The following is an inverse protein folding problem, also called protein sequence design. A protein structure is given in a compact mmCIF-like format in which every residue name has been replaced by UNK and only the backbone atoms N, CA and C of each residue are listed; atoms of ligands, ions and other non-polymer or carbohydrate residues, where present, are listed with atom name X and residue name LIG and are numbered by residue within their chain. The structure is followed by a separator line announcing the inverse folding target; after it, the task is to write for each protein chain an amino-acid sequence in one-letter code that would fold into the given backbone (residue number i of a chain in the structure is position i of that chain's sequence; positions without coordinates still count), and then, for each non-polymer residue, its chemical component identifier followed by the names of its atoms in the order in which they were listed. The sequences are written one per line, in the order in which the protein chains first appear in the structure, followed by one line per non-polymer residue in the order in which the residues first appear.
data_IF_699986925681
#
_entry.id   IF_699986925681
#
_cell.length_a   1.000
_cell.length_b   1.000
_cell.length_c   1.000
_cell.angle_alpha   90.00
_cell.angle_beta   90.00
_cell.angle_gamma   90.00
#
_symmetry.space_group_name_H-M   'P 1'
#
loop_
_entity.id
_entity.type
_entity.pdbx_description
1 polymer ?
#
# COMPACT_ATOMS: atom_id res chain seq x y z
N UNK A 1 33.67 -9.55 22.63
CA UNK A 1 34.53 -10.36 23.71
C UNK A 1 36.19 -10.18 23.06
N UNK A 2 36.36 -8.89 22.26
CA UNK A 2 38.08 -8.86 22.04
C UNK A 2 38.50 -7.48 21.85
N UNK A 3 37.47 -6.46 22.09
CA UNK A 3 38.16 -5.11 22.30
C UNK A 3 37.81 -4.50 23.29
N UNK A 4 37.77 -5.42 24.68
CA UNK A 4 37.75 -5.06 25.96
C UNK A 4 39.28 -4.70 26.82
N UNK A 5 39.89 -6.15 26.32
CA UNK A 5 41.34 -6.16 27.17
C UNK A 5 42.35 -5.59 26.52
N UNK A 6 42.23 -4.42 25.84
CA UNK A 6 43.36 -4.13 25.73
C UNK A 6 43.84 -2.17 26.39
N UNK A 7 42.83 -2.18 27.16
CA UNK A 7 42.90 -1.06 27.97
C UNK A 7 43.55 -0.72 28.83
N UNK A 8 44.53 -2.12 29.36
CA UNK A 8 45.18 -2.16 30.87
C UNK A 8 45.89 -2.00 31.05
N UNK A 9 47.10 -2.18 29.55
CA UNK A 9 48.41 -2.00 29.38
C UNK A 9 49.38 -1.00 29.87
N UNK A 10 49.06 -0.03 30.97
CA UNK A 10 49.73 1.31 30.99
C UNK A 10 49.94 1.68 32.43
N UNK A 11 51.21 1.00 33.09
CA UNK A 11 51.72 0.72 34.25
C UNK A 11 53.43 0.77 33.90
N UNK A 12 54.29 1.47 33.42
CA UNK A 12 55.77 1.73 34.03
C UNK A 12 55.94 2.97 32.92
N UNK A 13 56.04 4.24 32.97
CA UNK A 13 57.99 4.74 32.51
C UNK A 13 57.08 6.56 33.45
N UNK A 14 57.78 6.63 34.51
CA UNK A 14 57.63 8.12 35.42
C UNK A 14 58.03 9.37 35.29
N UNK A 15 57.86 9.53 34.27
CA UNK A 15 58.49 10.82 33.49
C UNK A 15 57.66 11.97 32.49
N UNK A 16 56.18 11.16 31.95
CA UNK A 16 55.41 11.79 31.14
C UNK A 16 53.89 11.20 31.32
N UNK A 17 53.38 11.70 32.33
CA UNK A 17 52.27 11.39 33.13
C UNK A 17 51.39 13.02 32.48
N UNK A 18 51.97 13.57 32.52
CA UNK A 18 50.97 14.98 31.79
C UNK A 18 50.62 14.76 30.50
N UNK A 19 51.94 13.53 29.92
CA UNK A 19 51.83 13.85 28.38
C UNK A 19 50.71 12.42 28.17
N UNK A 20 50.76 11.73 28.81
CA UNK A 20 49.92 10.69 28.49
C UNK A 20 48.44 10.93 28.95
N UNK A 21 48.54 11.78 30.46
CA UNK A 21 47.06 12.23 30.53
C UNK A 21 46.71 12.86 29.31
N UNK A 22 47.16 14.03 28.75
CA UNK A 22 46.30 14.71 27.73
C UNK A 22 46.23 13.97 26.23
N UNK A 23 46.89 12.83 25.97
CA UNK A 23 46.49 12.03 25.01
C UNK A 23 45.18 10.80 25.44
N UNK A 24 44.79 10.61 26.58
CA UNK A 24 43.75 9.69 27.39
C UNK A 24 42.46 10.86 26.95
N UNK A 25 42.98 12.26 27.43
CA UNK A 25 41.60 13.10 27.35
C UNK A 25 41.26 13.55 26.09
N UNK A 26 42.19 13.59 25.39
CA UNK A 26 41.83 13.83 23.51
C UNK A 26 41.09 12.21 23.40
N UNK A 27 41.06 11.47 23.38
CA UNK A 27 41.00 9.70 22.90
C UNK A 27 39.09 10.29 23.52
N UNK A 28 39.25 10.74 25.14
CA UNK A 28 38.07 10.43 25.53
C UNK A 28 37.26 11.98 24.47
N UNK A 29 37.45 13.03 24.21
CA UNK A 29 36.77 13.85 23.61
C UNK A 29 36.08 13.35 22.17
N UNK A 30 36.95 13.04 21.83
CA UNK A 30 37.21 12.15 20.55
C UNK A 30 35.93 11.14 20.39
N UNK A 31 36.27 10.72 21.26
CA UNK A 31 34.56 9.22 21.49
C UNK A 31 33.35 9.95 22.16
N UNK A 32 33.14 11.00 22.73
CA UNK A 32 32.09 11.61 22.91
C UNK A 32 31.67 12.30 21.87
N UNK A 33 32.67 13.08 20.56
CA UNK A 33 32.20 13.44 19.55
C UNK A 33 31.38 12.55 18.54
N UNK A 34 32.02 11.29 18.63
CA UNK A 34 31.47 10.25 17.61
C UNK A 34 30.66 9.86 17.95
N UNK A 35 29.95 9.42 19.62
CA UNK A 35 28.81 9.00 19.54
C UNK A 35 27.78 10.24 20.18
N UNK A 36 28.20 11.40 19.95
CA UNK A 36 27.13 12.59 19.36
C UNK A 36 26.94 12.48 18.12
N UNK A 37 28.14 12.19 17.16
CA UNK A 37 27.33 11.71 16.01
C UNK A 37 26.80 10.70 15.39
N UNK A 38 26.75 9.45 16.09
CA UNK A 38 26.14 8.15 15.46
C UNK A 38 24.51 8.49 16.65
N UNK A 39 24.18 9.24 17.48
CA UNK A 39 22.76 9.67 18.07
C UNK A 39 22.28 10.60 17.21
N UNK A 40 22.68 11.55 16.32
CA UNK A 40 22.26 12.32 15.45
C UNK A 40 21.62 11.06 14.46
N UNK A 41 22.43 10.98 14.10
CA UNK A 41 22.93 9.95 12.62
C UNK A 41 21.08 8.75 13.15
N UNK A 42 21.70 8.26 13.96
CA UNK A 42 20.52 7.25 14.66
C UNK A 42 19.04 8.13 14.04
N UNK A 43 18.61 9.02 15.21
CA UNK A 43 18.03 10.00 14.83
C UNK A 43 16.90 10.45 14.28
N UNK A 44 17.74 11.03 12.51
CA UNK A 44 17.67 11.62 11.16
C UNK A 44 17.32 10.07 10.43
N UNK A 45 18.08 8.98 10.92
CA UNK A 45 17.43 7.80 9.94
C UNK A 45 15.85 7.54 10.65
N UNK A 46 15.42 7.78 11.76
CA UNK A 46 14.52 7.19 12.39
C UNK A 46 13.48 8.63 12.11
N UNK A 47 13.53 9.52 11.50
CA UNK A 47 13.04 10.77 10.94
C UNK A 47 12.45 10.85 9.73
N UNK A 48 13.28 10.43 8.93
CA UNK A 48 13.54 10.01 7.44
C UNK A 48 12.49 8.60 7.17
N UNK A 49 12.49 7.72 8.20
CA UNK A 49 12.11 6.31 8.23
C UNK A 49 10.44 7.06 8.38
N UNK A 50 9.83 7.55 9.14
CA UNK A 50 8.74 7.86 9.19
C UNK A 50 8.02 8.61 8.28
N UNK A 51 8.75 9.94 8.05
CA UNK A 51 8.43 10.51 7.24
C UNK A 51 7.97 9.66 5.53
N UNK A 52 8.87 8.76 5.81
CA UNK A 52 8.56 7.80 4.40
C UNK A 52 7.56 7.03 4.72
N UNK A 53 7.35 6.28 5.43
CA UNK A 53 6.29 5.75 6.23
C UNK A 53 4.56 7.09 5.95
N UNK A 54 5.12 8.27 6.39
CA UNK A 54 3.78 8.78 6.41
C UNK A 54 3.23 9.43 4.84
N UNK A 55 4.30 9.50 3.98
CA UNK A 55 4.21 9.82 2.33
C UNK A 55 3.45 8.48 1.90
N UNK A 56 4.16 7.17 1.72
CA UNK A 56 3.29 5.94 1.53
C UNK A 56 1.54 5.89 1.93
N UNK A 57 1.58 6.28 3.05
CA UNK A 57 0.38 5.86 3.56
C UNK A 57 -0.55 7.24 2.97
N UNK A 58 -0.23 8.46 2.88
CA UNK A 58 -1.16 9.45 2.48
C UNK A 58 -1.38 9.05 0.67
N UNK A 59 -0.62 8.64 0.40
CA UNK A 59 -0.68 7.56 -1.31
C UNK A 59 -1.25 6.62 -1.70
N UNK A 60 -1.42 6.14 -0.63
CA UNK A 60 -2.19 4.88 -0.60
C UNK A 60 -3.65 5.00 -0.37
N UNK A 61 -3.78 6.23 0.55
CA UNK A 61 -5.33 6.66 0.97
C UNK A 61 -5.92 7.44 -0.07
N UNK A 62 -5.34 7.84 -1.08
CA UNK A 62 -5.58 8.86 -2.37
C UNK A 62 -5.74 7.73 -3.88
N UNK A 63 -5.36 6.58 -3.60
CA UNK A 63 -5.90 5.42 -4.51
C UNK A 63 -7.10 5.15 -5.06
N UNK A 64 -7.65 5.03 -5.92
CA UNK A 64 -9.36 4.75 -6.27
C UNK A 64 -9.20 3.32 -6.00
N UNK A 65 -10.37 2.77 -5.38
CA UNK A 65 -10.37 1.29 -5.36
C UNK A 65 -11.94 0.78 -5.34
N UNK A 66 -12.12 -0.36 -6.39
CA UNK A 66 -13.31 -0.81 -6.94
C UNK A 66 -13.90 -2.07 -6.28
N UNK A 67 -14.92 -2.18 -5.31
CA UNK A 67 -15.34 -3.81 -5.55
C UNK A 67 -16.80 -3.41 -6.21
N UNK A 68 -17.06 -5.11 -6.33
CA UNK A 68 -17.85 -5.55 -6.93
C UNK A 68 -18.66 -6.93 -6.18
N UNK A 69 -20.21 -6.47 -6.33
CA UNK A 69 -20.77 -8.19 -5.88
C UNK A 69 -22.16 -8.56 -6.85
N UNK A 70 -22.33 -9.69 -6.73
CA UNK A 70 -24.05 -9.89 -7.09
C UNK A 70 -24.62 -11.04 -6.31
N UNK A 71 -26.08 -10.97 -6.11
CA UNK A 71 -27.30 -11.53 -5.77
C UNK A 71 -27.47 -12.22 -6.42
N UNK A 72 -27.16 -13.62 -6.53
CA UNK A 72 -28.16 -14.54 -7.86
C UNK A 72 -29.29 -15.05 -7.72
N UNK A 73 -30.15 -15.02 -8.73
CA UNK A 73 -31.69 -14.97 -8.15
C UNK A 73 -32.45 -14.42 -7.55
N UNK A 74 -31.67 -13.25 -6.84
CA UNK A 74 -32.61 -12.64 -5.87
C UNK A 74 -34.04 -11.75 -5.88
N UNK A 75 -34.12 -12.06 -7.16
CA UNK A 75 -35.45 -11.11 -7.67
C UNK A 75 -36.49 -12.90 -8.15
N UNK A 76 -37.43 -12.95 -7.42
CA UNK A 76 -38.15 -14.48 -7.77
C UNK A 76 -39.03 -14.09 -8.89
N UNK A 77 -39.17 -13.21 -9.13
CA UNK A 77 -40.53 -12.58 -10.35
C UNK A 77 -39.85 -12.74 -11.02
N UNK A 78 -38.62 -12.30 -11.81
CA UNK A 78 -37.67 -12.54 -12.76
C UNK A 78 -36.63 -13.47 -13.09
N UNK A 79 -36.40 -14.22 -11.98
CA UNK A 79 -35.17 -14.83 -11.17
C UNK A 79 -33.91 -13.77 -11.96
N UNK A 80 -33.98 -12.36 -11.74
CA UNK A 80 -32.92 -11.62 -12.60
C UNK A 80 -32.29 -11.47 -11.16
N UNK A 81 -30.68 -11.69 -11.67
CA UNK A 81 -29.62 -11.00 -10.33
C UNK A 81 -29.14 -9.73 -10.11
N UNK A 82 -29.32 -9.50 -9.02
CA UNK A 82 -28.78 -8.05 -8.35
C UNK A 82 -27.08 -7.71 -8.53
N UNK A 83 -26.68 -6.90 -9.04
CA UNK A 83 -25.03 -6.23 -9.61
C UNK A 83 -25.40 -4.89 -8.90
N UNK A 84 -24.06 -4.90 -7.72
CA UNK A 84 -23.49 -4.01 -6.82
C UNK A 84 -22.01 -3.45 -6.94
N UNK A 85 -22.09 -2.32 -7.17
CA UNK A 85 -20.69 -1.58 -6.71
C UNK A 85 -20.19 -0.48 -5.67
N UNK A 86 -19.33 -0.54 -5.30
CA UNK A 86 -18.54 0.78 -4.65
C UNK A 86 -17.24 0.85 -4.73
N UNK A 87 -17.16 2.08 -4.47
CA UNK A 87 -15.68 2.89 -4.99
C UNK A 87 -15.49 3.75 -4.22
N UNK A 88 -14.41 3.64 -3.25
CA UNK A 88 -13.39 4.53 -2.52
C UNK A 88 -12.56 5.36 -2.97
N UNK A 89 -12.50 6.46 -2.31
CA UNK A 89 -11.28 7.44 -2.88
C UNK A 89 -10.74 7.90 -1.10
N UNK A 90 -9.78 8.53 -0.76
CA UNK A 90 -9.22 8.79 0.53
C UNK A 90 -10.29 8.01 1.91
N UNK A 91 -10.47 6.69 1.93
CA UNK A 91 -11.06 5.88 2.38
C UNK A 91 -12.63 5.92 2.35
N UNK A 92 -12.99 7.30 2.08
CA UNK A 92 -14.30 7.30 1.85
C UNK A 92 -15.13 6.66 0.45
N UNK A 93 -16.61 6.61 0.50
CA UNK A 93 -17.38 6.19 -0.67
C UNK A 93 -17.04 7.47 -1.13
N UNK A 94 -17.07 6.83 -2.89
CA UNK A 94 -17.30 8.47 -3.73
C UNK A 94 -18.41 7.98 -4.80
N UNK A 95 -18.68 6.64 -5.23
CA UNK A 95 -19.36 6.11 -6.43
C UNK A 95 -20.10 4.91 -5.81
N UNK A 96 -21.44 4.74 -5.73
CA UNK A 96 -21.69 2.98 -5.47
C UNK A 96 -23.02 2.84 -6.51
N UNK A 97 -23.44 1.87 -6.71
CA UNK A 97 -24.53 1.02 -6.97
C UNK A 97 -24.95 0.08 -6.84
N UNK A 98 -25.92 -0.30 -6.70
CA UNK A 98 -27.87 -1.59 -6.95
C UNK A 98 -28.66 -1.39 -7.76
N UNK A 99 -27.88 -2.27 -8.93
CA UNK A 99 -28.98 -2.26 -10.25
C UNK A 99 -29.18 -3.73 -10.28
N UNK A 100 -30.82 -4.08 -10.68
CA UNK A 100 -31.04 -5.18 -11.56
C UNK A 100 -30.27 -5.40 -12.67
N UNK A 101 -29.64 -6.90 -12.91
CA UNK A 101 -29.37 -6.78 -14.34
C UNK A 101 -30.47 -7.38 -15.69
N UNK A 102 -30.04 -6.82 -16.58
CA UNK A 102 -31.04 -6.40 -17.44
C UNK A 102 -31.18 -7.83 -18.33
N UNK A 103 -30.24 -8.86 -18.42
CA UNK A 103 -30.08 -10.31 -18.45
C UNK A 103 -30.10 -11.28 -17.56
N UNK A 104 -30.81 -12.56 -17.52
CA UNK A 104 -30.93 -13.38 -16.55
C UNK A 104 -29.86 -14.08 -15.93
N UNK A 105 -29.14 -14.29 -15.66
CA UNK A 105 -27.52 -15.34 -14.96
C UNK A 105 -28.23 -16.34 -14.81
N UNK A 106 -27.24 -17.20 -15.73
CA UNK A 106 -27.44 -18.86 -15.17
C UNK A 106 -26.22 -19.19 -14.49
N UNK A 107 -26.14 -18.90 -13.82
CA UNK A 107 -24.86 -18.96 -12.63
C UNK A 107 -24.57 -17.73 -11.86
N UNK A 108 -24.12 -18.08 -10.30
CA UNK A 108 -23.35 -17.21 -9.79
C UNK A 108 -21.71 -16.03 -9.98
N UNK A 109 -21.26 -16.86 -10.90
CA UNK A 109 -20.25 -16.68 -11.46
C UNK A 109 -20.72 -15.75 -12.81
N UNK A 110 -21.62 -16.38 -13.30
CA UNK A 110 -22.16 -15.14 -14.42
C UNK A 110 -22.45 -13.97 -13.61
N UNK A 111 -23.36 -13.64 -12.76
CA UNK A 111 -24.21 -12.94 -12.69
C UNK A 111 -22.66 -11.94 -11.64
N UNK A 112 -22.10 -12.11 -10.88
CA UNK A 112 -20.63 -11.79 -10.70
C UNK A 112 -20.14 -10.94 -11.53
N UNK A 113 -19.59 -11.81 -12.96
CA UNK A 113 -18.81 -11.32 -14.16
C UNK A 113 -19.74 -10.14 -14.64
N UNK A 114 -21.31 -10.20 -14.87
CA UNK A 114 -22.02 -9.22 -14.79
C UNK A 114 -21.41 -7.79 -14.03
N UNK A 115 -21.55 -7.94 -12.77
CA UNK A 115 -21.76 -6.97 -12.20
C UNK A 115 -20.38 -6.44 -12.06
N UNK A 116 -18.93 -6.84 -12.15
CA UNK A 116 -17.76 -6.94 -12.61
C UNK A 116 -17.57 -5.75 -13.63
N UNK A 117 -18.30 -6.15 -14.82
CA UNK A 117 -18.55 -5.77 -16.11
C UNK A 117 -18.80 -4.06 -16.01
N UNK A 118 -19.90 -3.82 -15.09
CA UNK A 118 -20.20 -2.95 -14.94
C UNK A 118 -19.80 -2.29 -13.93
N UNK A 119 -19.28 -2.43 -13.13
CA UNK A 119 -18.44 -1.71 -11.75
C UNK A 119 -17.07 -1.17 -12.93
N UNK A 120 -16.39 -1.76 -13.63
CA UNK A 120 -14.95 -1.54 -14.52
C UNK A 120 -15.79 -0.31 -15.48
N UNK A 121 -16.57 -0.43 -16.28
CA UNK A 121 -17.27 0.55 -16.92
C UNK A 121 -17.45 2.12 -15.78
N UNK A 122 -17.81 2.33 -14.81
CA UNK A 122 -17.99 2.97 -14.14
C UNK A 122 -15.81 3.71 -13.35
N UNK A 123 -15.54 2.28 -13.46
CA UNK A 123 -13.71 2.47 -12.58
C UNK A 123 -13.36 3.40 -13.91
N UNK A 124 -13.62 3.47 -15.15
CA UNK A 124 -12.68 4.00 -16.30
C UNK A 124 -13.16 5.54 -16.14
N UNK A 125 -14.81 5.34 -15.94
CA UNK A 125 -15.33 7.24 -16.15
C UNK A 125 -14.26 7.66 -14.64
N UNK A 126 -14.56 7.05 -13.84
CA UNK A 126 -13.60 8.04 -12.63
C UNK A 126 -12.55 7.99 -13.04
N UNK A 127 -11.78 7.58 -13.62
CA UNK A 127 -10.52 7.76 -13.65
C UNK A 127 -10.31 8.12 -14.80
N UNK A 128 -11.15 8.47 -15.53
CA UNK A 128 -10.93 9.83 -16.57
C UNK A 128 -11.58 10.68 -15.90
N UNK A 129 -12.14 11.26 -15.11
CA UNK A 129 -13.06 12.50 -14.53
C UNK A 129 -11.82 12.72 -13.21
N UNK A 130 -11.55 11.78 -12.30
CA UNK A 130 -10.15 12.12 -11.40
C UNK A 130 -9.03 12.97 -12.08
N UNK A 131 -8.38 12.01 -13.15
CA UNK A 131 -7.61 12.73 -13.91
C UNK A 131 -7.95 14.05 -14.46
N UNK A 132 -9.41 14.57 -15.18
CA UNK A 132 -9.03 15.71 -15.42
C UNK A 132 -9.35 16.93 -14.42
N UNK A 133 -9.90 16.04 -12.89
CA UNK A 133 -9.86 16.91 -11.73
C UNK A 133 -8.03 17.39 -11.11
N UNK A 134 -6.80 16.73 -11.55
CA UNK A 134 -5.44 16.69 -10.48
C UNK A 134 -5.70 16.15 -9.57
N UNK A 135 -6.94 15.49 -8.93
CA UNK A 135 -6.92 15.22 -7.69
C UNK A 135 -5.79 14.41 -7.52
N UNK A 136 -5.40 13.47 -8.42
CA UNK A 136 -4.80 12.43 -8.16
C UNK A 136 -4.06 11.68 -9.64
N UNK A 137 -2.51 11.35 -9.69
CA UNK A 137 -2.16 11.21 -10.75
C UNK A 137 -2.89 9.56 -11.03
N UNK A 138 -3.84 9.34 -11.17
CA UNK A 138 -4.59 8.36 -11.44
C UNK A 138 -4.53 7.63 -12.65
N UNK A 139 -4.29 8.29 -13.81
CA UNK A 139 -3.84 8.22 -15.40
C UNK A 139 -3.19 7.19 -15.08
N UNK A 140 -1.30 7.38 -14.58
CA UNK A 140 -0.58 6.04 -14.56
C UNK A 140 -0.74 4.95 -14.26
N UNK A 141 -1.88 4.67 -12.78
CA UNK A 141 -1.87 3.49 -12.53
C UNK A 141 -3.15 2.65 -12.64
N UNK A 142 -3.14 1.67 -12.73
CA UNK A 142 -4.74 0.73 -12.43
C UNK A 142 -5.57 0.59 -11.41
N UNK A 143 -6.72 0.74 -11.39
CA UNK A 143 -7.72 0.94 -10.45
C UNK A 143 -7.86 -0.43 -10.27
N UNK A 144 -7.68 -0.98 -9.09
CA UNK A 144 -7.83 -2.12 -8.29
C UNK A 144 -9.21 -2.66 -8.33
N UNK A 145 -9.83 -3.48 -8.45
CA UNK A 145 -11.14 -4.10 -8.77
C UNK A 145 -11.39 -5.21 -7.69
N UNK A 146 -11.88 -4.95 -6.50
CA UNK A 146 -12.11 -6.49 -5.47
C UNK A 146 -13.58 -7.11 -5.63
N UNK A 147 -13.47 -8.10 -6.26
CA UNK A 147 -14.59 -9.54 -6.20
C UNK A 147 -14.11 -10.45 -5.38
N UNK A 148 -15.49 -11.03 -4.70
CA UNK A 148 -14.82 -12.62 -4.13
C UNK A 148 -15.10 -13.82 -4.92
N UNK A 149 -15.66 -13.97 -5.91
CA UNK A 149 -16.15 -15.09 -6.51
C UNK A 149 -14.85 -15.16 -7.56
N UNK A 150 -13.60 -16.44 -7.09
CA UNK A 150 -12.98 -16.51 -7.58
C UNK A 150 -13.26 -17.02 -9.19
N UNK A 151 -13.92 -18.27 -9.60
CA UNK A 151 -14.76 -18.48 -11.08
C UNK A 151 -14.46 -17.17 -11.78
N UNK A 152 -15.15 -15.59 -11.46
CA UNK A 152 -15.50 -14.74 -12.11
C UNK A 152 -14.12 -14.11 -12.63
N UNK A 153 -13.40 -14.14 -11.26
CA UNK A 153 -11.94 -13.58 -11.53
C UNK A 153 -10.82 -14.27 -12.16
N UNK A 154 -11.35 -15.83 -12.61
CA UNK A 154 -10.42 -16.90 -13.25
C UNK A 154 -11.06 -16.24 -14.78
N UNK A 155 -12.05 -16.05 -14.94
CA UNK A 155 -12.92 -15.39 -16.28
C UNK A 155 -12.11 -14.34 -16.79
N UNK A 156 -11.93 -13.45 -16.40
CA UNK A 156 -12.19 -12.07 -16.53
C UNK A 156 -10.15 -11.97 -16.86
N UNK A 157 -9.30 -12.58 -16.21
CA UNK A 157 -8.07 -12.89 -17.00
C UNK A 157 -7.60 -13.75 -17.95
N UNK A 158 -8.86 -14.49 -18.54
CA UNK A 158 -8.14 -15.12 -18.93
C UNK A 158 -8.82 -15.31 -20.60
N UNK A 159 -9.00 -14.38 -21.34
CA UNK A 159 -10.31 -14.20 -22.79
C UNK A 159 -10.30 -15.14 -23.32
N UNK A 160 -9.71 -16.71 -23.23
CA UNK A 160 -9.41 -17.34 -24.09
C UNK A 160 -11.01 -18.79 -23.36
N UNK A 161 -11.36 -17.87 -22.11
CA UNK A 161 -12.77 -18.52 -21.78
C UNK A 161 -14.29 -17.79 -22.09
N UNK A 162 -13.83 -16.65 -22.42
CA UNK A 162 -15.45 -15.76 -23.31
C UNK A 162 -15.89 -16.19 -23.72
N UNK A 163 -15.36 -16.94 -24.80
CA UNK A 163 -16.33 -17.62 -25.87
C UNK A 163 -16.91 -18.66 -25.42
N UNK A 164 -16.45 -19.16 -24.28
CA UNK A 164 -17.45 -20.39 -23.19
C UNK A 164 -18.68 -20.23 -22.74
N UNK A 165 -18.62 -19.04 -22.11
CA UNK A 165 -19.63 -18.16 -20.89
C UNK A 165 -21.10 -17.27 -22.17
N UNK A 166 -20.70 -17.84 -23.11
CA UNK A 166 -22.07 -17.46 -24.05
C UNK A 166 -23.34 -18.17 -24.13
#
# INVERSE_FOLDING_TARGET
MVIMEEVQTLVLIRGNLDVMVVESMGILELSARIRSLINKMTSLRSSIRTSIRATRRIILLLMLQGYTDADWQGDLDNRKSMSGYLFTLAGGAISWSSKKQDSVAFSSMEAEYIAASEAVKEAVWLKEFLSTLKIVESASKPVVMYCDNQPAIKVSRYPKFHSKIK
#
